data_IF_805745343520
#
_entry.id   IF_805745343520
#
_cell.length_a   1.000
_cell.length_b   1.000
_cell.length_c   1.000
_cell.angle_alpha   90.00
_cell.angle_beta   90.00
_cell.angle_gamma   90.00
#
_symmetry.space_group_name_H-M   'P 1'
#
loop_
_entity.id
_entity.type
_entity.pdbx_description
1 polymer ?
#
# COMPACT_ATOMS: atom_id res chain seq x y z
N UNK A 1 0.35 -18.64 -14.82
CA UNK A 1 1.25 -17.21 -14.71
C UNK A 1 0.02 -16.37 -13.47
N UNK A 2 0.38 -16.47 -12.40
CA UNK A 2 -0.45 -14.87 -11.44
C UNK A 2 0.34 -14.23 -12.03
N UNK A 3 -0.82 -13.17 -12.81
CA UNK A 3 -0.23 -11.84 -13.57
C UNK A 3 -1.11 -10.65 -12.63
N UNK A 4 -1.33 -11.16 -11.28
CA UNK A 4 -2.00 -9.85 -10.40
C UNK A 4 -0.82 -9.94 -9.20
N UNK A 5 -0.57 -8.78 -8.97
CA UNK A 5 0.40 -8.53 -7.35
C UNK A 5 -1.14 -9.15 -6.02
N UNK A 6 -0.60 -10.22 -5.28
CA UNK A 6 -1.01 -10.58 -4.32
C UNK A 6 -1.15 -9.51 -2.62
N UNK A 7 -2.55 -9.51 -2.45
CA UNK A 7 -2.85 -8.43 -0.83
C UNK A 7 -1.21 -8.68 -0.10
N UNK A 8 -0.55 -9.77 -0.05
CA UNK A 8 0.67 -10.42 0.81
C UNK A 8 1.60 -9.94 0.23
N UNK A 9 2.01 -9.73 -1.03
CA UNK A 9 2.93 -9.21 -2.00
C UNK A 9 2.84 -7.64 -1.57
N UNK A 10 2.09 -7.10 -1.12
CA UNK A 10 1.60 -5.42 -1.10
C UNK A 10 1.97 -5.53 0.35
N UNK A 11 1.44 -6.23 1.19
CA UNK A 11 1.62 -5.80 2.33
C UNK A 11 3.05 -5.96 2.76
N UNK A 12 3.93 -7.39 2.52
CA UNK A 12 5.14 -6.85 2.48
C UNK A 12 6.02 -5.69 1.86
N UNK A 13 5.14 -4.83 1.33
CA UNK A 13 6.16 -3.65 0.95
C UNK A 13 4.93 -2.58 1.67
N UNK A 14 4.37 -2.51 2.43
CA UNK A 14 3.67 -1.85 3.48
C UNK A 14 4.26 -2.08 4.83
N UNK A 15 4.48 -2.90 5.05
CA UNK A 15 5.09 -3.56 6.56
C UNK A 15 7.12 -2.97 6.41
N UNK A 16 7.30 -3.05 4.92
CA UNK A 16 8.73 -1.93 5.10
C UNK A 16 8.66 -0.90 5.16
N UNK A 17 7.59 -0.39 4.55
CA UNK A 17 7.65 1.16 4.16
C UNK A 17 6.66 2.14 5.76
N UNK A 18 5.97 1.48 6.68
CA UNK A 18 5.71 1.71 7.58
C UNK A 18 6.52 2.57 8.52
N UNK A 19 7.73 1.39 8.59
CA UNK A 19 8.75 1.86 9.78
C UNK A 19 9.54 3.25 9.37
N UNK A 20 9.56 3.36 8.21
CA UNK A 20 10.57 4.45 7.41
C UNK A 20 9.25 5.77 7.59
N UNK A 21 8.20 5.50 7.25
CA UNK A 21 6.90 6.80 7.11
C UNK A 21 7.04 6.89 8.43
N UNK A 22 6.24 6.75 9.23
CA UNK A 22 6.46 6.84 10.74
C UNK A 22 7.67 7.51 11.53
N UNK A 23 8.93 7.13 11.11
CA UNK A 23 10.01 7.47 11.79
C UNK A 23 9.89 6.21 12.99
N UNK A 24 9.22 5.08 12.74
CA UNK A 24 9.81 4.00 13.96
C UNK A 24 10.39 2.88 13.04
N UNK A 25 11.73 2.33 12.78
CA UNK A 25 11.80 1.47 12.18
C UNK A 25 11.60 0.21 12.68
N UNK A 26 11.37 -0.09 13.79
CA UNK A 26 11.46 -1.73 14.88
C UNK A 26 9.77 -1.36 15.14
N UNK A 27 9.20 -0.56 14.53
CA UNK A 27 7.78 -0.62 14.44
C UNK A 27 6.78 -2.13 13.71
N UNK A 28 6.49 -3.08 15.04
CA UNK A 28 6.12 -4.59 14.43
C UNK A 28 4.44 -4.09 13.32
N UNK A 29 4.08 -4.64 12.42
CA UNK A 29 3.13 -4.31 11.54
C UNK A 29 2.59 -5.47 11.21
N UNK A 30 1.41 -6.00 11.18
CA UNK A 30 0.65 -6.69 10.37
C UNK A 30 -0.81 -6.72 9.76
N UNK A 31 -1.10 -7.31 9.07
CA UNK A 31 -3.01 -7.14 8.71
C UNK A 31 -3.30 -6.57 8.99
N UNK A 32 -3.72 -6.84 10.53
CA UNK A 32 -4.86 -6.56 11.39
C UNK A 32 -4.53 -4.94 12.06
N UNK A 33 -3.07 -4.07 12.01
CA UNK A 33 -2.94 -3.30 12.96
C UNK A 33 -3.79 -1.95 12.01
N UNK A 34 -4.34 -1.39 13.14
CA UNK A 34 -5.16 -0.24 12.70
C UNK A 34 -4.36 1.07 12.41
N UNK A 35 -4.74 1.77 11.30
CA UNK A 35 -3.66 2.80 11.21
C UNK A 35 -3.92 3.97 12.39
N UNK A 36 -4.85 3.92 13.00
CA UNK A 36 -5.23 4.77 14.33
C UNK A 36 -4.15 4.28 15.21
N UNK A 37 -4.13 3.15 15.49
CA UNK A 37 -3.12 2.52 16.84
C UNK A 37 -1.41 3.05 15.76
N UNK A 38 -1.14 3.46 15.01
CA UNK A 38 -0.32 3.85 14.18
C UNK A 38 -0.11 5.42 14.96
N UNK A 39 -1.14 6.09 14.90
CA UNK A 39 -1.31 7.67 14.77
C UNK A 39 -0.67 7.84 13.45
N UNK A 40 -1.71 7.40 12.50
CA UNK A 40 -0.83 7.63 11.51
C UNK A 40 -2.51 8.61 10.39
N UNK A 41 -2.38 9.93 10.35
CA UNK A 41 -3.14 10.69 9.80
C UNK A 41 -3.57 10.12 8.58
N UNK A 42 -4.40 11.26 7.48
CA UNK A 42 -4.74 10.92 6.52
C UNK A 42 -3.84 11.08 5.60
N UNK A 43 -2.51 12.17 5.61
CA UNK A 43 -1.41 12.82 5.07
C UNK A 43 -0.77 10.91 5.23
N UNK A 44 -0.56 10.75 6.38
CA UNK A 44 0.51 9.46 6.29
C UNK A 44 0.07 8.36 5.60
N UNK A 45 -1.06 7.90 5.61
CA UNK A 45 -1.78 7.13 5.23
C UNK A 45 -1.57 7.28 3.08
N UNK A 46 -2.06 8.13 2.95
CA UNK A 46 -1.41 9.47 1.60
C UNK A 46 -0.06 8.84 1.50
N UNK A 47 1.05 8.93 1.75
CA UNK A 47 2.40 9.17 1.35
C UNK A 47 2.93 7.44 1.69
N UNK A 48 2.02 6.65 2.54
CA UNK A 48 2.52 5.09 2.41
C UNK A 48 2.12 4.84 1.47
N UNK A 49 0.52 4.95 1.07
CA UNK A 49 0.07 3.93 -0.49
C UNK A 49 1.12 4.87 -1.28
N UNK A 50 1.13 6.38 -1.70
CA UNK A 50 1.80 6.61 -2.74
C UNK A 50 3.23 5.96 -2.69
N UNK A 51 3.86 6.01 -1.96
CA UNK A 51 5.32 5.04 -1.46
C UNK A 51 5.18 3.52 -2.33
N UNK A 52 4.27 2.99 -1.75
CA UNK A 52 4.06 2.23 -2.32
C UNK A 52 3.72 1.66 -3.95
N UNK A 53 3.00 2.13 -4.35
CA UNK A 53 2.36 2.83 -5.77
C UNK A 53 3.28 3.12 -6.48
N UNK A 54 4.03 3.95 -6.12
CA UNK A 54 5.43 4.51 -6.54
C UNK A 54 6.51 3.00 -6.69
N UNK A 55 6.81 2.38 -5.85
CA UNK A 55 7.50 1.08 -6.12
C UNK A 55 6.70 0.07 -7.30
N UNK A 56 5.62 -0.12 -6.98
CA UNK A 56 4.67 -1.18 -8.06
C UNK A 56 4.74 -0.43 -9.43
N UNK A 57 5.00 0.64 -9.55
CA UNK A 57 5.37 1.27 -10.80
C UNK A 57 6.41 0.88 -10.92
N UNK A 58 7.90 1.30 -10.48
CA UNK A 58 8.83 0.51 -10.82
C UNK A 58 9.00 -0.60 -11.58
N UNK A 59 8.35 -1.33 -10.85
CA UNK A 59 8.09 -2.87 -11.28
C UNK A 59 7.14 -3.19 -12.61
N UNK A 60 6.57 -1.70 -12.92
CA UNK A 60 6.04 -1.79 -14.48
C UNK A 60 4.67 -1.67 -14.05
N UNK A 61 4.10 -2.26 -12.82
CA UNK A 61 2.44 -1.92 -12.82
C UNK A 61 1.89 -0.64 -12.93
N UNK A 62 0.42 -0.60 -12.79
CA UNK A 62 -0.25 0.64 -12.57
C UNK A 62 -1.18 0.15 -11.57
N UNK A 63 -0.97 0.71 -9.96
CA UNK A 63 -1.84 1.00 -9.27
C UNK A 63 -2.42 2.29 -9.37
N UNK A 64 -3.70 2.06 -8.71
CA UNK A 64 -4.48 3.63 -8.85
C UNK A 64 -6.12 3.59 -7.63
N UNK A 65 -4.98 4.13 -6.52
CA UNK A 65 -6.29 4.31 -5.39
C UNK A 65 -7.04 6.13 -5.39
N UNK A 66 -8.21 6.02 -5.35
CA UNK A 66 -8.39 7.27 -5.52
C UNK A 66 -8.76 7.87 -4.20
N UNK A 67 -9.28 9.31 -3.70
CA UNK A 67 -9.61 9.78 -2.38
C UNK A 67 -10.78 9.34 -1.37
N UNK A 68 -11.92 8.47 -2.29
CA UNK A 68 -13.00 7.84 -1.66
C UNK A 68 -12.21 6.36 -1.11
N UNK A 69 -11.45 5.64 -2.13
CA UNK A 69 -10.77 4.41 -1.25
C UNK A 69 -9.94 5.21 -0.42
N UNK A 70 -8.95 5.72 -0.16
CA UNK A 70 -8.16 6.06 0.89
C UNK A 70 -8.65 6.67 2.14
N UNK A 71 -9.87 7.63 1.76
CA UNK A 71 -10.91 7.87 3.01
C UNK A 71 -11.41 6.62 3.44
N UNK A 72 -11.39 5.12 3.06
CA UNK A 72 -12.33 3.85 3.61
C UNK A 72 -10.86 3.07 4.21
N UNK A 73 -9.84 3.29 4.37
CA UNK A 73 -8.85 2.59 4.59
C UNK A 73 -8.49 2.86 6.10
N UNK A 74 -8.90 1.66 6.79
CA UNK A 74 -8.79 1.59 8.46
C UNK A 74 -7.47 0.55 9.01
N UNK A 75 -7.57 -0.36 7.85
CA UNK A 75 -6.13 -1.52 8.66
C UNK A 75 -5.38 -0.80 7.70
N UNK A 76 -3.80 -2.11 7.84
CA UNK A 76 -2.68 -1.84 6.57
C UNK A 76 -3.10 -3.09 5.95
N UNK A 77 -4.11 -4.11 6.06
CA UNK A 77 -4.32 -5.10 5.40
C UNK A 77 -5.65 -4.56 4.61
N UNK A 78 -6.30 -3.48 4.30
CA UNK A 78 -6.76 -2.74 3.77
C UNK A 78 -6.40 -2.22 2.63
N UNK A 79 -5.35 -1.47 3.08
CA UNK A 79 -5.05 -1.00 2.33
C UNK A 79 -3.97 -1.75 0.93
N UNK A 80 -3.02 -2.96 1.67
CA UNK A 80 -3.08 -4.35 0.71
C UNK A 80 -4.14 -4.78 -0.14
N UNK A 81 -5.28 -4.95 0.46
CA UNK A 81 -6.48 -5.79 -0.56
C UNK A 81 -6.55 -4.40 -1.82
N UNK A 82 -6.73 -3.34 -1.12
CA UNK A 82 -7.54 -2.60 -1.71
C UNK A 82 -6.59 -2.16 -3.25
N UNK A 83 -5.03 -1.68 -2.87
CA UNK A 83 -3.80 -1.88 -3.40
C UNK A 83 -3.86 -3.10 -4.76
N UNK A 84 -3.91 -4.13 -4.13
CA UNK A 84 -3.59 -5.63 -5.09
C UNK A 84 -5.17 -5.62 -6.20
N UNK A 85 -6.05 -4.79 -5.65
CA UNK A 85 -7.48 -5.14 -6.37
C UNK A 85 -7.34 -3.90 -7.42
N UNK A 86 -6.52 -2.90 -7.54
CA UNK A 86 -6.95 -1.66 -8.28
C UNK A 86 -5.37 -2.16 -9.10
N UNK A 87 -4.01 -2.27 -8.65
CA UNK A 87 -3.23 -3.17 -9.64
C UNK A 87 -3.36 -3.76 -10.86
N UNK A 88 -3.91 -3.08 -12.22
CA UNK A 88 -2.95 -3.45 -13.41
C UNK A 88 -1.86 -3.80 -13.77
N UNK A 89 -1.25 -4.52 -14.76
CA UNK A 89 -0.25 -4.53 -15.68
C UNK A 89 -0.40 -3.48 -16.77
N UNK A 90 0.45 -2.53 -16.48
CA UNK A 90 0.47 -1.55 -17.70
C UNK A 90 0.74 -1.99 -19.16
N UNK A 91 -0.15 -2.08 -20.43
CA UNK A 91 0.07 -2.50 -21.38
C UNK A 91 1.23 -1.07 -22.07
N UNK A 92 2.52 -2.21 -22.23
CA UNK A 92 3.64 -1.78 -23.40
C UNK A 92 3.05 -1.38 -24.25
N UNK A 93 3.11 0.08 -24.43
CA UNK A 93 2.44 1.23 -25.75
C UNK A 93 3.84 0.72 -26.42
N UNK A 94 4.01 -0.08 -27.54
CA UNK A 94 4.66 -0.01 -28.66
C UNK A 94 5.40 0.87 -29.04
#
# INVERSE_FOLDING_TARGET
MNDAVTPEEVLGLLVARVGAVMGRPQLQVDADTRFDDLNADSLDIVELVEGVEAELRRRGLRPSLGDAELAGLHTVGDAARRIAATTRRGTRER
#
